data_IF_543254579782
#
_entry.id   IF_543254579782
#
_cell.length_a   1.000
_cell.length_b   1.000
_cell.length_c   1.000
_cell.angle_alpha   90.00
_cell.angle_beta   90.00
_cell.angle_gamma   90.00
#
_symmetry.space_group_name_H-M   'P 1'
#
loop_
_entity.id
_entity.type
_entity.pdbx_description
1 polymer ?
#
# COMPACT_ATOMS: atom_id res chain seq x y z
N UNK A 1 -40.26 70.20 2.82
CA UNK A 1 -39.18 69.69 3.12
C UNK A 1 -39.01 67.80 3.30
N UNK A 2 -39.28 67.08 2.66
CA UNK A 2 -39.49 65.66 2.47
C UNK A 2 -38.07 65.03 1.82
N UNK A 3 -36.99 63.93 2.44
CA UNK A 3 -36.52 63.55 2.22
C UNK A 3 -36.83 62.43 1.55
N UNK A 4 -36.64 61.78 0.09
CA UNK A 4 -37.01 61.25 -0.88
C UNK A 4 -35.88 59.53 -0.55
N UNK A 5 -37.12 58.57 -0.14
CA UNK A 5 -35.96 57.34 -0.28
C UNK A 5 -35.63 56.62 -1.83
N UNK A 6 -34.56 56.38 -2.04
CA UNK A 6 -34.33 55.04 -2.44
C UNK A 6 -33.68 53.77 -2.15
N UNK A 7 -34.30 52.25 -2.13
CA UNK A 7 -33.84 50.94 -2.75
C UNK A 7 -33.25 50.21 -2.08
N UNK A 8 -32.90 49.40 -1.20
CA UNK A 8 -33.07 47.48 -2.04
C UNK A 8 -30.92 47.91 -2.41
N UNK A 9 -30.46 46.79 -2.04
CA UNK A 9 -29.78 45.60 -2.53
C UNK A 9 -29.85 44.62 -1.16
N UNK A 10 -30.22 43.38 -1.22
CA UNK A 10 -29.73 42.59 -1.76
C UNK A 10 -28.43 41.90 -1.79
N UNK A 11 -28.41 40.72 -1.02
CA UNK A 11 -26.92 39.71 -1.46
C UNK A 11 -26.06 39.81 -0.66
N UNK A 12 -25.15 38.58 0.41
CA UNK A 12 -25.55 37.57 0.33
C UNK A 12 -24.77 37.04 1.28
N UNK A 13 -25.26 35.74 2.00
CA UNK A 13 -24.68 34.70 2.52
C UNK A 13 -23.52 34.07 2.06
N UNK A 14 -21.92 33.96 1.93
CA UNK A 14 -21.14 33.59 1.45
C UNK A 14 -20.81 32.08 2.44
N UNK A 15 -21.99 30.89 1.99
CA UNK A 15 -21.26 29.38 2.43
C UNK A 15 -20.19 29.39 1.89
N UNK A 16 -18.96 29.59 2.86
CA UNK A 16 -17.81 28.49 2.42
C UNK A 16 -17.99 27.14 2.60
N UNK A 17 -18.55 26.54 1.39
CA UNK A 17 -18.26 25.02 1.43
C UNK A 17 -17.14 24.61 1.45
N UNK A 18 -16.48 24.41 2.57
CA UNK A 18 -15.00 23.92 3.17
C UNK A 18 -15.26 22.86 2.57
N UNK A 19 -14.29 22.62 0.90
CA UNK A 19 -14.56 21.45 0.17
C UNK A 19 -14.00 20.33 0.95
N UNK A 20 -14.43 19.00 1.51
CA UNK A 20 -13.50 17.94 2.25
C UNK A 20 -12.47 17.46 1.09
N UNK A 21 -11.05 17.63 0.79
CA UNK A 21 -10.18 17.01 -0.03
C UNK A 21 -10.27 15.41 0.56
N UNK A 22 -11.05 14.90 1.51
CA UNK A 22 -11.15 13.21 1.49
C UNK A 22 -11.82 12.94 -0.39
N UNK A 23 -12.31 13.46 -0.97
CA UNK A 23 -12.50 12.82 -2.31
C UNK A 23 -11.63 12.69 -3.40
N UNK A 24 -11.77 11.65 -3.75
CA UNK A 24 -10.86 11.00 -4.81
C UNK A 24 -9.51 11.68 -5.35
N UNK A 25 -8.34 11.01 -4.15
CA UNK A 25 -7.18 10.33 -4.94
C UNK A 25 -7.41 9.40 -5.90
N UNK A 26 -6.96 9.54 -6.97
CA UNK A 26 -6.81 9.02 -8.41
C UNK A 26 -6.59 7.37 -8.06
N UNK A 27 -7.55 6.27 -8.26
CA UNK A 27 -7.09 4.74 -8.62
C UNK A 27 -5.42 4.71 -9.28
N UNK A 28 -5.10 6.31 -9.99
CA UNK A 28 -3.52 5.72 -10.29
C UNK A 28 -2.42 6.24 -9.78
N UNK A 29 -2.74 7.11 -8.78
CA UNK A 29 -2.17 8.09 -7.49
C UNK A 29 -1.93 6.67 -6.48
N UNK A 30 -3.46 6.43 -6.35
CA UNK A 30 -2.93 5.36 -4.84
C UNK A 30 -1.87 4.15 -5.61
N UNK A 31 -1.93 3.85 -7.06
CA UNK A 31 -0.86 2.84 -7.76
C UNK A 31 0.42 3.28 -7.81
N UNK A 32 0.62 4.39 -8.03
CA UNK A 32 2.10 5.28 -8.48
C UNK A 32 2.55 5.65 -7.10
N UNK A 33 1.85 6.22 -6.14
CA UNK A 33 2.20 5.89 -4.85
C UNK A 33 2.54 5.01 -3.86
N UNK A 34 1.96 3.70 -4.24
CA UNK A 34 2.55 2.42 -3.57
C UNK A 34 4.07 2.39 -4.64
N UNK A 35 4.22 2.06 -5.80
CA UNK A 35 5.30 2.07 -6.22
C UNK A 35 6.69 2.93 -5.90
N UNK A 36 6.24 4.32 -5.54
CA UNK A 36 7.25 5.12 -5.48
C UNK A 36 7.73 4.81 -3.86
N UNK A 37 6.72 4.45 -2.99
CA UNK A 37 7.14 3.80 -1.79
C UNK A 37 8.10 2.62 -1.74
N UNK A 38 7.51 1.17 -2.81
CA UNK A 38 8.64 0.45 -2.89
C UNK A 38 10.06 1.01 -3.47
N UNK A 39 10.02 1.82 -4.26
CA UNK A 39 11.22 2.55 -4.83
C UNK A 39 12.16 3.22 -3.56
N UNK A 40 11.31 4.16 -2.72
CA UNK A 40 11.88 4.81 -1.17
C UNK A 40 12.64 3.66 -0.48
N UNK A 41 12.05 2.43 -0.60
CA UNK A 41 11.92 1.40 0.71
C UNK A 41 12.86 0.39 0.38
N UNK A 42 12.52 -0.63 -0.77
CA UNK A 42 13.20 -1.67 -0.81
C UNK A 42 14.07 -1.91 -1.86
N UNK A 43 15.19 -2.61 -1.56
CA UNK A 43 16.70 -2.39 -2.41
C UNK A 43 16.50 -3.04 -3.16
N UNK A 44 15.78 -4.45 -3.69
CA UNK A 44 15.58 -4.95 -4.56
C UNK A 44 14.51 -4.56 -5.87
N UNK A 45 13.74 -2.94 -5.41
CA UNK A 45 13.35 -2.04 -6.45
C UNK A 45 13.57 -2.34 -7.98
N UNK A 46 13.06 -2.32 -8.79
CA UNK A 46 12.90 -1.46 -9.89
C UNK A 46 11.59 -1.92 -10.56
N UNK A 47 11.70 -0.82 -11.62
CA UNK A 47 10.48 -0.48 -12.78
C UNK A 47 10.04 -2.17 -13.13
N UNK A 48 10.53 -2.62 -13.15
CA UNK A 48 10.24 -4.19 -14.09
C UNK A 48 10.10 -5.24 -13.29
N UNK A 49 10.39 -5.02 -12.06
CA UNK A 49 9.94 -6.40 -11.23
C UNK A 49 9.08 -6.07 -10.36
N UNK A 50 8.70 -4.27 -9.86
CA UNK A 50 7.78 -4.18 -9.10
C UNK A 50 6.35 -3.71 -9.80
N UNK A 51 6.51 -2.99 -10.34
CA UNK A 51 5.50 -2.41 -11.09
C UNK A 51 4.25 -2.94 -11.69
N UNK A 52 4.51 -4.82 -12.58
CA UNK A 52 3.93 -5.50 -12.51
C UNK A 52 2.92 -6.04 -11.55
N UNK A 53 3.70 -6.14 -10.48
CA UNK A 53 3.06 -6.93 -9.29
C UNK A 53 1.81 -6.00 -8.56
N UNK A 54 2.15 -4.67 -8.50
CA UNK A 54 1.35 -3.42 -7.73
C UNK A 54 0.37 -3.33 -8.26
N UNK A 55 0.28 -3.03 -9.63
CA UNK A 55 -0.98 -3.18 -10.92
C UNK A 55 -1.63 -4.01 -10.38
N UNK A 56 -1.13 -5.18 -10.49
CA UNK A 56 -2.30 -5.95 -10.11
C UNK A 56 -3.21 -6.46 -8.45
N UNK A 57 -2.69 -5.52 -7.86
CA UNK A 57 -3.17 -5.95 -6.74
C UNK A 57 -4.29 -4.37 -6.67
N UNK A 58 -5.88 -4.78 -5.99
CA UNK A 58 -6.97 -3.87 -5.82
C UNK A 58 -6.49 -3.10 -5.13
N UNK A 59 -7.16 -1.66 -6.04
CA UNK A 59 -6.79 -0.38 -5.31
C UNK A 59 -7.23 -0.01 -4.07
N UNK A 60 -8.62 -1.02 -3.65
CA UNK A 60 -8.90 -0.89 -2.46
C UNK A 60 -7.92 -0.96 -1.19
N UNK A 61 -6.96 -2.27 -1.51
CA UNK A 61 -6.41 -3.09 -1.12
C UNK A 61 -5.21 -2.03 -0.51
N UNK A 62 -4.77 -1.30 -1.57
CA UNK A 62 -3.79 -0.63 -2.00
C UNK A 62 -3.99 0.85 -1.10
N UNK A 63 -5.05 1.08 -0.92
CA UNK A 63 -5.25 2.22 0.08
C UNK A 63 -5.25 2.34 1.24
N UNK A 64 -5.69 0.63 2.50
CA UNK A 64 -5.45 0.24 3.21
C UNK A 64 -3.86 -0.08 3.32
N UNK A 65 -2.85 -0.77 2.44
CA UNK A 65 -1.70 -0.26 2.89
C UNK A 65 -1.01 0.61 2.71
N UNK A 66 -1.72 1.66 2.03
CA UNK A 66 -1.06 3.21 2.29
C UNK A 66 -1.31 3.45 3.74
N UNK A 67 -2.43 3.62 4.35
CA UNK A 67 -3.11 3.95 5.25
C UNK A 67 -2.45 3.15 6.40
N UNK A 68 -2.05 1.95 6.32
CA UNK A 68 -1.30 1.61 7.43
C UNK A 68 0.10 1.85 7.24
N UNK A 69 0.60 1.98 6.37
CA UNK A 69 2.18 2.65 5.87
C UNK A 69 3.08 1.24 5.44
N UNK A 70 2.18 0.16 5.32
CA UNK A 70 2.51 -0.95 4.46
C UNK A 70 2.98 -1.40 3.20
N UNK A 71 4.43 -1.82 2.87
CA UNK A 71 5.20 -1.69 1.58
C UNK A 71 5.34 -3.00 0.86
N UNK A 72 5.02 -3.02 -0.42
CA UNK A 72 5.57 -4.05 -1.18
C UNK A 72 7.02 -4.25 -1.75
N UNK A 73 7.65 -4.92 -1.46
CA UNK A 73 8.82 -5.16 -1.98
C UNK A 73 9.51 -6.44 -2.84
N UNK A 74 9.94 -6.65 -4.20
CA UNK A 74 10.66 -7.70 -4.70
C UNK A 74 11.80 -7.81 -3.69
N UNK A 75 12.11 -9.59 -3.41
CA UNK A 75 13.18 -9.65 -2.91
C UNK A 75 13.85 -11.39 -3.27
N UNK A 76 14.72 -10.85 -4.52
CA UNK A 76 15.26 -11.87 -5.12
C UNK A 76 16.16 -13.24 -4.56
N UNK A 77 16.20 -12.83 -2.80
CA UNK A 77 16.88 -13.66 -1.84
C UNK A 77 16.12 -14.76 -1.04
N UNK A 78 14.76 -14.72 -1.28
CA UNK A 78 13.69 -15.76 -0.66
C UNK A 78 13.54 -16.52 -1.88
N UNK A 79 14.29 -18.21 -0.48
CA UNK A 79 13.89 -19.15 -1.06
C UNK A 79 12.81 -19.50 -2.29
N UNK A 80 13.13 -20.71 -3.71
CA UNK A 80 11.91 -20.83 -4.58
C UNK A 80 11.17 -21.49 -4.28
N UNK A 81 11.11 -21.98 -2.81
CA UNK A 81 9.94 -23.18 -2.11
C UNK A 81 9.53 -22.21 -1.32
N UNK A 82 9.72 -21.17 -0.87
CA UNK A 82 9.26 -20.15 -0.13
C UNK A 82 9.25 -18.46 -0.24
N UNK A 83 8.59 -18.02 -2.08
CA UNK A 83 8.83 -17.12 -2.75
C UNK A 83 8.09 -16.16 -2.21
N UNK A 84 7.52 -15.91 -1.19
CA UNK A 84 6.44 -15.03 -0.73
C UNK A 84 6.14 -14.92 0.85
N UNK A 85 6.44 -13.54 1.30
CA UNK A 85 6.54 -13.37 2.55
C UNK A 85 5.50 -11.86 2.99
N UNK A 86 4.86 -12.39 4.23
CA UNK A 86 4.13 -10.93 4.82
C UNK A 86 5.34 -10.84 6.30
N UNK A 87 6.17 -9.66 6.16
CA UNK A 87 6.91 -9.23 7.39
C UNK A 87 5.68 -8.39 8.59
N UNK A 88 5.42 -8.96 9.70
CA UNK A 88 4.08 -8.19 10.42
C UNK A 88 4.62 -7.68 10.96
N UNK A 89 5.98 -7.91 11.99
CA UNK A 89 6.45 -6.82 12.52
C UNK A 89 6.96 -5.39 12.21
N UNK A 90 7.27 -5.17 10.94
CA UNK A 90 7.71 -4.14 9.90
C UNK A 90 6.51 -3.42 8.93
N UNK A 91 5.68 -4.13 8.52
CA UNK A 91 4.80 -4.50 7.65
C UNK A 91 4.80 -4.46 6.36
N UNK A 92 5.76 -5.66 5.90
CA UNK A 92 6.22 -5.88 4.47
C UNK A 92 5.23 -6.95 3.56
N UNK A 93 4.89 -6.52 2.38
CA UNK A 93 4.78 -7.74 1.51
C UNK A 93 6.29 -8.07 0.86
N UNK A 94 6.47 -8.94 0.97
CA UNK A 94 7.95 -9.56 0.05
C UNK A 94 7.44 -10.84 -0.73
N UNK A 95 8.05 -11.21 -2.49
CA UNK A 95 8.16 -11.77 -2.94
C UNK A 95 9.12 -12.11 -3.95
N UNK A 96 9.71 -13.23 -3.77
CA UNK A 96 10.68 -13.25 -5.14
C UNK A 96 10.20 -13.29 -6.55
N UNK A 97 10.64 -12.16 -7.33
CA UNK A 97 10.32 -12.03 -8.65
C UNK A 97 10.52 -12.68 -9.76
N UNK A 98 11.85 -13.48 -9.68
CA UNK A 98 12.09 -14.72 -10.75
C UNK A 98 11.36 -16.21 -10.23
N UNK A 99 10.34 -16.33 -9.30
CA UNK A 99 9.44 -17.42 -9.42
C UNK A 99 8.21 -17.14 -9.85
N UNK A 100 7.84 -17.84 -10.73
CA UNK A 100 7.01 -17.82 -11.40
C UNK A 100 5.46 -18.26 -10.36
N UNK A 101 4.73 -17.18 -10.31
CA UNK A 101 3.28 -17.18 -9.09
C UNK A 101 3.69 -16.73 -8.14
N UNK A 102 4.73 -16.29 -7.47
CA UNK A 102 5.36 -15.72 -6.71
C UNK A 102 3.92 -14.34 -6.33
N UNK A 103 4.31 -13.51 -7.45
CA UNK A 103 3.24 -12.19 -7.37
C UNK A 103 1.58 -12.43 -7.45
N UNK A 104 1.45 -13.76 -8.04
CA UNK A 104 0.35 -14.46 -7.52
C UNK A 104 -0.30 -14.03 -6.51
N UNK A 105 0.75 -15.32 -5.91
CA UNK A 105 0.35 -15.29 -4.00
C UNK A 105 0.28 -14.42 -3.44
N UNK A 106 1.82 -12.97 -3.52
CA UNK A 106 1.54 -12.05 -2.92
C UNK A 106 0.25 -10.97 -2.75
N UNK A 107 0.17 -10.87 -4.18
CA UNK A 107 -1.59 -10.02 -4.86
C UNK A 107 -2.75 -10.93 -4.13
N UNK A 108 -2.56 -12.50 -3.72
CA UNK A 108 -4.07 -12.87 -3.19
C UNK A 108 -4.21 -12.94 -1.67
N UNK A 109 -2.66 -12.77 -1.24
CA UNK A 109 -3.03 -12.68 0.40
C UNK A 109 -2.83 -11.34 0.61
N UNK A 110 -2.56 -10.22 0.40
CA UNK A 110 -2.39 -8.56 0.17
C UNK A 110 -3.96 -8.38 0.27
N UNK A 111 -4.73 -8.93 -0.62
CA UNK A 111 -6.66 -8.52 -0.89
C UNK A 111 -6.89 -9.76 -0.18
N UNK A 112 -6.30 -10.71 0.48
CA UNK A 112 -7.31 -11.79 1.39
C UNK A 112 -6.76 -10.84 3.16
N UNK A 113 -5.65 -10.61 3.10
CA UNK A 113 -5.45 -9.46 4.31
C UNK A 113 -6.58 -8.36 4.78
N UNK A 114 -6.58 -7.79 3.54
CA UNK A 114 -7.00 -6.37 3.60
C UNK A 114 -8.77 -6.29 3.46
N UNK A 115 -9.10 -7.61 3.28
CA UNK A 115 -10.63 -7.90 3.48
C UNK A 115 -11.07 -7.90 4.72
N UNK A 116 -10.26 -8.67 5.65
CA UNK A 116 -10.63 -9.31 6.90
C UNK A 116 -9.64 -7.87 7.85
N UNK A 117 -8.92 -7.23 7.85
CA UNK A 117 -8.56 -6.28 8.33
C UNK A 117 -7.27 -6.97 9.53
N UNK A 118 -6.83 -8.43 8.77
CA UNK A 118 -6.34 -8.62 10.31
C UNK A 118 -4.71 -8.74 9.58
N UNK A 119 -4.32 -8.18 10.23
CA UNK A 119 -2.58 -8.21 9.91
C UNK A 119 -1.49 -8.39 10.93
N UNK A 120 -1.39 -9.75 11.29
CA UNK A 120 -0.55 -10.48 12.16
C UNK A 120 0.86 -10.05 12.18
N UNK A 121 1.47 -9.86 13.60
CA UNK A 121 3.00 -9.42 14.07
C UNK A 121 4.06 -10.41 13.58
N UNK A 122 3.48 -11.55 13.55
CA UNK A 122 3.98 -13.04 13.26
C UNK A 122 4.49 -12.54 11.35
N UNK A 123 5.60 -13.34 10.92
CA UNK A 123 5.92 -13.56 9.82
C UNK A 123 5.35 -14.90 9.21
N UNK A 124 4.36 -14.56 8.07
CA UNK A 124 3.80 -15.51 7.39
C UNK A 124 4.93 -15.80 6.47
N UNK A 125 4.88 -16.79 5.52
CA UNK A 125 5.64 -17.04 4.76
C UNK A 125 4.91 -18.51 3.95
N UNK A 126 4.73 -18.38 2.44
CA UNK A 126 4.02 -19.11 1.44
C UNK A 126 4.59 -19.87 0.30
N UNK A 127 4.72 -21.11 0.08
CA UNK A 127 5.36 -21.56 -1.19
C UNK A 127 4.43 -20.63 -2.90
N UNK A 128 4.97 -21.31 -3.93
CA UNK A 128 4.54 -20.58 -5.31
C UNK A 128 3.08 -20.82 -5.45
N UNK A 129 2.50 -21.88 -4.83
CA UNK A 129 0.68 -21.92 -4.88
C UNK A 129 0.39 -21.17 -3.67
N UNK A 130 0.64 -20.73 -2.88
CA UNK A 130 -0.01 -20.45 -1.70
C UNK A 130 0.12 -21.17 -0.47
N UNK A 131 0.26 -22.15 -0.44
CA UNK A 131 0.00 -22.54 1.10
C UNK A 131 1.32 -22.33 2.00
N UNK A 132 0.58 -21.92 3.32
CA UNK A 132 1.38 -21.65 3.99
C UNK A 132 2.30 -22.06 4.58
N UNK A 133 3.74 -21.94 5.08
CA UNK A 133 4.76 -23.37 5.39
C UNK A 133 4.94 -22.65 6.55
N UNK A 134 5.43 -23.61 7.25
CA UNK A 134 6.03 -23.47 8.95
C UNK A 134 7.63 -23.83 9.31
N UNK A 135 7.94 -23.11 9.97
CA UNK A 135 9.21 -23.60 10.23
C UNK A 135 10.49 -22.99 9.19
N UNK A 136 10.07 -22.52 8.43
CA UNK A 136 11.21 -21.59 7.10
C UNK A 136 11.97 -20.51 7.98
N UNK A 137 13.17 -20.87 7.54
CA UNK A 137 14.14 -19.80 7.92
C UNK A 137 13.98 -18.66 6.55
N UNK A 138 14.17 -17.93 6.71
CA UNK A 138 13.98 -16.68 5.71
C UNK A 138 14.83 -15.47 5.74
N UNK A 139 15.12 -14.43 4.26
CA UNK A 139 15.72 -13.28 4.59
C UNK A 139 15.52 -12.39 6.01
N UNK A 140 15.94 -11.82 6.61
CA UNK A 140 15.49 -10.54 7.17
C UNK A 140 15.24 -9.59 6.45
N UNK A 141 14.34 -8.90 6.80
CA UNK A 141 13.98 -7.91 6.01
C UNK A 141 14.72 -6.52 5.93
N UNK A 142 15.31 -6.05 4.82
CA UNK A 142 16.47 -4.91 5.05
C UNK A 142 15.87 -3.98 4.11
N UNK A 143 15.62 -2.60 4.51
CA UNK A 143 15.11 -1.69 3.67
C UNK A 143 16.81 -0.77 3.20
N UNK A 144 16.34 -0.05 2.42
CA UNK A 144 17.35 0.72 2.37
C UNK A 144 18.22 2.01 2.87
N UNK A 145 19.47 2.11 3.03
CA UNK A 145 20.18 2.67 3.35
C UNK A 145 19.35 4.10 4.15
N UNK A 146 19.62 4.41 5.41
CA UNK A 146 18.30 5.08 5.65
C UNK A 146 17.04 5.24 6.31
N UNK A 147 16.21 4.43 5.48
CA UNK A 147 15.15 4.34 5.84
C UNK A 147 14.72 3.67 6.76
N UNK A 148 13.99 3.56 7.62
CA UNK A 148 13.02 3.22 9.14
C UNK A 148 11.86 2.94 8.44
N UNK A 149 11.17 1.64 8.10
CA UNK A 149 10.07 1.28 7.89
C UNK A 149 9.15 1.15 9.38
N UNK A 150 8.12 2.04 9.61
CA UNK A 150 7.18 2.07 11.07
C UNK A 150 5.86 1.71 10.07
N UNK A 151 5.12 0.71 10.69
CA UNK A 151 4.00 0.59 10.77
C UNK A 151 3.21 1.59 11.50
N UNK A 152 2.27 2.08 10.72
CA UNK A 152 1.72 3.61 11.52
C UNK A 152 0.25 2.14 12.51
N UNK A 153 0.68 2.76 13.74
CA UNK A 153 -0.42 2.33 15.06
C UNK A 153 -1.45 3.11 14.91
N UNK A 154 -2.61 2.30 14.61
CA UNK A 154 -4.17 2.67 14.45
C UNK A 154 -4.44 2.36 16.03
#
# INVERSE_FOLDING_TARGET
MFPSHPLARLSGALALCIASSAFAQSDREITEGAIALSADVCPGHSKDRTTPTVRQVPVGALRVLRERGFVMCPDRRLDPGAPAIWYGEIGAYAWNPEVEGADKVIVKQIDAMTRKEEFPMETLVWDAQGKALQNQTVPRFEARPGIIVRVRKH
#
